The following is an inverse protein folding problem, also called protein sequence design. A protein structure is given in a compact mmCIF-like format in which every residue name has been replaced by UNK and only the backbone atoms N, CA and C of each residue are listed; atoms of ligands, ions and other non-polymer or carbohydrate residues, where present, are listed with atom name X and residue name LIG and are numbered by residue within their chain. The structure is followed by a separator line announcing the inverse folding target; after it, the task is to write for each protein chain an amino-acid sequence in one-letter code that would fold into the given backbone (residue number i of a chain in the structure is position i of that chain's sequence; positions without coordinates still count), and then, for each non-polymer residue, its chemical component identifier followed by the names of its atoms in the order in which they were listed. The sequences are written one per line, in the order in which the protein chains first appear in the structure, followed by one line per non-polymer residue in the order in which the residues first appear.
data_IF_972417207594
#
_entry.id   IF_972417207594
#
_cell.length_a   1.000
_cell.length_b   1.000
_cell.length_c   1.000
_cell.angle_alpha   90.00
_cell.angle_beta   90.00
_cell.angle_gamma   90.00
#
_symmetry.space_group_name_H-M   'P 1'
#
loop_
_entity.id
_entity.type
_entity.pdbx_description
1 polymer ?
#
# COMPACT_ATOMS: atom_id res chain seq x y z
N UNK A 1 13.63 26.91 -12.35
CA UNK A 1 12.77 26.71 -11.77
C UNK A 1 12.60 25.16 -11.34
N UNK A 2 12.92 24.21 -12.31
CA UNK A 2 13.11 22.98 -11.84
C UNK A 2 13.70 22.53 -10.54
N UNK A 3 14.90 23.08 -10.57
CA UNK A 3 16.01 22.40 -9.21
C UNK A 3 15.29 23.38 -8.11
N UNK A 4 14.77 24.33 -7.81
CA UNK A 4 13.84 24.53 -6.68
C UNK A 4 12.80 23.49 -6.07
N UNK A 5 12.04 23.08 -7.15
CA UNK A 5 10.79 21.89 -6.76
C UNK A 5 11.63 20.95 -6.30
N UNK A 6 12.83 20.16 -6.75
CA UNK A 6 13.60 19.24 -6.23
C UNK A 6 13.93 19.55 -4.89
N UNK A 7 14.08 20.83 -4.92
CA UNK A 7 15.01 21.00 -3.21
C UNK A 7 13.44 21.18 -2.47
N UNK A 8 13.04 21.43 -2.57
CA UNK A 8 11.72 21.47 -1.98
C UNK A 8 11.52 19.47 -1.49
N UNK A 9 11.31 18.76 -2.52
CA UNK A 9 11.62 17.30 -1.55
C UNK A 9 12.38 17.00 -0.82
N UNK A 10 13.72 17.92 -0.53
CA UNK A 10 14.65 17.43 -0.07
C UNK A 10 14.93 18.90 0.86
N UNK A 11 14.51 19.98 1.17
CA UNK A 11 14.48 20.64 2.38
C UNK A 11 13.49 20.27 3.26
N UNK A 12 12.55 19.61 3.27
CA UNK A 12 11.99 18.77 4.52
C UNK A 12 12.62 17.98 5.36
N UNK A 13 13.94 17.60 4.97
CA UNK A 13 15.07 17.01 6.15
C UNK A 13 15.26 17.39 6.97
N UNK A 14 14.85 19.02 7.08
CA UNK A 14 15.81 19.84 8.26
C UNK A 14 14.96 20.81 9.13
N UNK A 15 13.64 20.68 9.28
CA UNK A 15 12.93 21.31 9.89
C UNK A 15 11.37 20.81 10.44
N UNK A 16 11.88 20.06 11.75
CA UNK A 16 10.79 19.90 12.66
C UNK A 16 11.56 20.33 14.11
N UNK A 17 11.43 21.56 14.53
CA UNK A 17 11.74 21.64 15.80
C UNK A 17 10.98 21.15 17.17
N UNK A 18 11.74 20.39 17.79
CA UNK A 18 11.86 19.92 19.06
C UNK A 18 13.09 20.19 19.98
N UNK A 19 12.64 21.34 21.21
CA UNK A 19 13.39 21.92 21.93
C UNK A 19 13.47 20.91 23.08
N UNK A 20 14.86 20.77 23.27
CA UNK A 20 15.90 19.92 24.56
C UNK A 20 16.57 18.76 24.44
N UNK A 21 18.12 19.23 24.57
CA UNK A 21 19.00 18.11 25.12
C UNK A 21 19.41 16.96 23.98
N UNK A 22 20.90 17.79 24.14
CA UNK A 22 21.75 16.94 23.60
C UNK A 22 22.41 16.99 22.09
N UNK A 23 23.43 17.80 21.66
CA UNK A 23 23.58 18.22 20.77
C UNK A 23 24.66 16.92 19.98
N UNK A 24 24.39 15.96 19.02
CA UNK A 24 25.33 14.95 18.46
C UNK A 24 25.51 16.01 16.56
N UNK A 25 26.49 16.27 17.14
CA UNK A 25 27.64 16.92 15.25
C UNK A 25 27.42 16.10 14.24
N UNK A 26 25.95 15.80 13.76
CA UNK A 26 26.39 15.33 12.26
C UNK A 26 27.30 16.15 11.38
N UNK A 27 29.06 15.39 11.50
CA UNK A 27 29.25 15.96 10.37
C UNK A 27 28.61 15.70 8.96
N UNK A 28 28.68 16.95 7.87
CA UNK A 28 28.77 16.60 6.88
C UNK A 28 29.71 15.78 5.72
N UNK A 29 29.43 14.86 5.62
CA UNK A 29 30.21 13.76 4.70
C UNK A 29 29.60 14.83 3.47
N UNK A 30 30.20 15.59 2.71
CA UNK A 30 30.31 15.38 1.20
C UNK A 30 30.68 13.84 0.81
N UNK A 31 29.50 13.49 -0.19
CA UNK A 31 29.57 11.93 -0.70
C UNK A 31 30.34 12.25 -2.15
N UNK A 32 31.60 11.72 -1.84
CA UNK A 32 32.29 11.15 -3.04
C UNK A 32 31.78 10.71 -4.18
N UNK A 33 31.71 11.81 -5.07
CA UNK A 33 31.05 11.53 -6.57
C UNK A 33 31.99 9.93 -7.11
N UNK A 34 32.26 9.01 -6.58
CA UNK A 34 32.39 7.86 -7.30
C UNK A 34 31.51 8.09 -8.36
N UNK A 35 31.81 7.20 -9.81
CA UNK A 35 30.56 7.12 -10.63
C UNK A 35 29.56 5.98 -10.70
N UNK A 36 28.51 6.46 -10.00
CA UNK A 36 27.08 5.69 -9.65
C UNK A 36 26.55 5.02 -10.97
N UNK A 37 27.31 3.54 -11.15
CA UNK A 37 26.76 2.52 -12.01
C UNK A 37 25.32 2.17 -11.37
N UNK A 38 24.48 3.24 -11.76
CA UNK A 38 23.14 2.78 -11.55
C UNK A 38 22.50 1.38 -12.14
N UNK A 39 22.33 0.44 -11.01
CA UNK A 39 21.95 -1.03 -11.59
C UNK A 39 20.68 -0.58 -12.31
N UNK A 40 20.70 -0.57 -13.74
CA UNK A 40 19.94 -0.61 -14.55
C UNK A 40 18.99 -1.55 -14.25
N UNK A 41 18.24 -1.20 -12.91
CA UNK A 41 17.09 -2.43 -12.66
C UNK A 41 16.59 -3.02 -13.71
N UNK A 42 16.24 -3.63 -14.22
CA UNK A 42 14.84 -4.36 -15.28
C UNK A 42 14.17 -4.39 -14.35
N UNK A 43 12.89 -3.91 -15.30
CA UNK A 43 11.70 -4.49 -14.18
C UNK A 43 11.08 -5.58 -14.68
N UNK A 44 10.53 -6.45 -12.93
CA UNK A 44 9.67 -7.63 -13.21
C UNK A 44 8.68 -7.70 -14.39
N UNK A 45 9.33 -8.85 -15.39
CA UNK A 45 8.76 -8.51 -17.44
C UNK A 45 7.34 -8.42 -16.98
N UNK A 46 6.44 -8.94 -16.14
CA UNK A 46 4.70 -8.81 -16.43
C UNK A 46 4.66 -7.24 -15.70
N UNK A 47 5.07 -6.69 -15.59
CA UNK A 47 4.94 -4.88 -14.82
C UNK A 47 3.87 -4.29 -15.68
N UNK A 48 4.85 -4.18 -17.73
CA UNK A 48 3.97 -3.81 -18.21
C UNK A 48 2.77 -4.47 -18.42
N UNK A 49 2.28 -5.52 -18.45
CA UNK A 49 1.28 -6.46 -18.68
C UNK A 49 0.37 -6.17 -17.62
N UNK A 50 0.61 -6.46 -16.37
CA UNK A 50 -0.22 -6.19 -15.06
C UNK A 50 -0.59 -4.20 -15.31
N UNK A 51 0.03 -3.46 -15.95
CA UNK A 51 -0.32 -1.88 -16.01
C UNK A 51 -1.50 -1.84 -17.64
N UNK A 52 -1.13 -3.02 -18.33
CA UNK A 52 -2.05 -2.70 -19.27
C UNK A 52 -3.48 -3.80 -19.39
N UNK A 53 -3.12 -4.55 -17.95
CA UNK A 53 -4.66 -5.28 -17.81
C UNK A 53 -5.88 -4.68 -17.87
N UNK A 54 -6.76 -5.10 -18.63
CA UNK A 54 -8.65 -4.42 -18.43
C UNK A 54 -8.40 -4.32 -16.92
N UNK A 55 -9.27 -3.60 -16.50
CA UNK A 55 -10.40 -3.76 -15.47
C UNK A 55 -10.72 -4.70 -15.25
N UNK A 56 -10.15 -5.39 -14.31
CA UNK A 56 -10.26 -6.83 -13.17
C UNK A 56 -11.53 -6.51 -12.60
N UNK A 57 -12.96 -7.02 -12.87
CA UNK A 57 -14.28 -7.11 -12.35
C UNK A 57 -14.36 -8.15 -11.74
N UNK A 58 -13.50 -8.87 -10.91
CA UNK A 58 -13.38 -9.86 -10.12
C UNK A 58 -13.62 -9.48 -8.41
N UNK A 59 -14.93 -8.99 -8.48
CA UNK A 59 -15.01 -8.26 -6.86
C UNK A 59 -15.93 -9.48 -6.17
N UNK A 60 -16.18 -10.52 -6.54
CA UNK A 60 -16.34 -11.56 -5.26
C UNK A 60 -15.72 -13.05 -5.32
N UNK A 61 -15.68 -13.65 -4.85
CA UNK A 61 -15.36 -15.14 -4.68
C UNK A 61 -16.28 -16.00 -4.92
N UNK A 62 -16.16 -16.82 -5.95
CA UNK A 62 -17.69 -17.88 -6.21
C UNK A 62 -17.84 -19.01 -5.87
N UNK A 63 -17.92 -20.34 -6.25
CA UNK A 63 -17.64 -21.56 -6.13
C UNK A 63 -16.53 -21.70 -6.99
N UNK A 64 -16.00 -21.17 -8.12
CA UNK A 64 -15.24 -21.57 -9.03
C UNK A 64 -13.35 -21.03 -9.44
N UNK A 65 -13.99 -19.73 -8.41
CA UNK A 65 -12.82 -18.80 -7.62
C UNK A 65 -13.26 -16.86 -7.96
N UNK A 66 -12.73 -16.60 -8.42
CA UNK A 66 -12.68 -14.72 -8.51
C UNK A 66 -13.78 -14.36 -9.82
N UNK A 67 -14.63 -13.61 -9.61
CA UNK A 67 -15.86 -13.63 -10.09
C UNK A 67 -16.38 -11.76 -10.00
N UNK A 68 -17.37 -11.63 -11.54
CA UNK A 68 -17.99 -10.02 -10.55
C UNK A 68 -19.16 -10.30 -9.99
N UNK A 69 -19.13 -9.05 -9.39
CA UNK A 69 -20.17 -8.78 -8.21
C UNK A 69 -21.21 -8.24 -9.40
N UNK A 70 -22.48 -8.06 -8.93
CA UNK A 70 -23.35 -7.47 -9.11
C UNK A 70 -22.98 -5.83 -9.08
N UNK A 71 -23.10 -5.15 -10.31
CA UNK A 71 -23.04 -3.18 -10.24
C UNK A 71 -23.97 -2.64 -9.30
N UNK A 72 -23.52 -1.96 -8.55
CA UNK A 72 -24.88 -1.10 -7.64
C UNK A 72 -24.53 0.22 -8.93
N UNK A 73 -25.82 0.57 -8.53
CA UNK A 73 -26.66 1.56 -9.21
C UNK A 73 -26.27 3.18 -9.39
N UNK A 74 -26.58 3.33 -10.52
CA UNK A 74 -26.28 4.88 -11.85
C UNK A 74 -25.53 5.83 -11.06
N UNK A 75 -25.62 6.07 -9.71
CA UNK A 75 -25.16 7.72 -9.35
C UNK A 75 -23.43 7.86 -9.10
N UNK A 76 -22.91 8.33 -9.54
CA UNK A 76 -21.60 8.64 -9.11
C UNK A 76 -21.80 9.02 -7.09
N UNK A 77 -21.01 7.71 -6.91
CA UNK A 77 -20.88 8.71 -5.79
C UNK A 77 -20.04 9.79 -4.95
N UNK A 78 -19.15 10.20 -6.23
CA UNK A 78 -18.72 10.90 -5.73
C UNK A 78 -18.63 12.97 -5.57
N UNK A 79 -19.89 12.78 -6.13
CA UNK A 79 -20.28 14.06 -6.36
C UNK A 79 -20.06 14.77 -6.98
N UNK A 80 -19.28 15.91 -7.17
CA UNK A 80 -18.72 17.05 -8.26
C UNK A 80 -17.47 16.91 -8.37
N UNK A 81 -16.65 15.40 -7.73
CA UNK A 81 -15.30 15.27 -7.73
C UNK A 81 -15.45 15.02 -9.22
N UNK A 82 -14.23 15.91 -10.08
CA UNK A 82 -13.65 15.55 -11.14
C UNK A 82 -12.35 15.01 -11.61
N UNK A 83 -11.31 14.89 -10.51
CA UNK A 83 -9.83 14.38 -10.67
C UNK A 83 -9.73 13.08 -9.77
N UNK A 84 -8.56 12.27 -10.32
CA UNK A 84 -8.36 11.22 -9.44
C UNK A 84 -7.78 11.58 -7.95
N UNK A 85 -7.51 12.73 -7.78
CA UNK A 85 -6.67 13.22 -6.77
C UNK A 85 -7.97 13.51 -5.38
N UNK A 86 -9.09 14.05 -6.03
CA UNK A 86 -10.45 14.31 -5.32
C UNK A 86 -11.13 12.78 -4.90
N UNK A 87 -11.42 11.96 -5.79
CA UNK A 87 -12.13 10.91 -5.61
C UNK A 87 -11.30 10.01 -4.51
N UNK A 88 -9.87 10.32 -4.83
CA UNK A 88 -9.12 9.41 -4.31
C UNK A 88 -8.95 10.04 -2.23
N UNK A 89 -9.80 11.38 -2.45
CA UNK A 89 -9.58 12.00 -0.86
C UNK A 89 -11.14 11.70 -0.61
N UNK A 90 -12.10 11.39 -1.13
CA UNK A 90 -13.16 11.07 -0.90
C UNK A 90 -13.21 9.33 -0.32
N UNK A 91 -12.78 8.51 -1.21
CA UNK A 91 -12.43 7.56 -0.33
C UNK A 91 -11.33 7.00 1.18
N UNK A 92 -10.84 7.88 1.10
CA UNK A 92 -10.10 7.79 2.29
C UNK A 92 -10.80 8.17 3.55
N UNK A 93 -11.52 9.42 3.18
CA UNK A 93 -13.06 10.12 3.76
C UNK A 93 -13.86 8.93 3.99
N UNK A 94 -13.66 7.56 3.79
CA UNK A 94 -14.90 6.63 4.20
C UNK A 94 -14.24 5.76 4.96
N UNK A 95 -15.15 6.07 6.21
CA UNK A 95 -15.26 4.67 7.23
C UNK A 95 -15.56 3.79 7.55
N UNK A 96 -16.50 3.18 6.62
CA UNK A 96 -17.04 1.78 6.51
C UNK A 96 -16.15 0.96 5.29
N UNK A 97 -15.73 -0.26 6.08
CA UNK A 97 -14.28 -0.96 5.27
C UNK A 97 -15.01 -1.54 3.51
N UNK A 98 -16.28 -1.94 3.51
CA UNK A 98 -16.94 -2.63 2.21
C UNK A 98 -17.20 -1.22 1.54
N UNK A 99 -17.77 -0.15 1.68
CA UNK A 99 -18.02 0.75 1.30
C UNK A 99 -17.05 1.34 0.79
N UNK A 100 -15.97 2.03 1.26
CA UNK A 100 -14.36 2.17 1.21
C UNK A 100 -13.75 1.34 0.01
N UNK A 101 -14.09 0.13 0.10
CA UNK A 101 -13.52 -1.22 -0.88
C UNK A 101 -13.89 -0.69 -2.58
N UNK A 102 -15.39 -0.62 -1.86
CA UNK A 102 -16.46 -0.56 -3.15
C UNK A 102 -15.48 1.27 -3.97
N UNK A 103 -16.10 2.11 -3.03
CA UNK A 103 -15.70 3.36 -3.57
C UNK A 103 -14.11 3.17 -4.42
N UNK A 104 -13.05 2.50 -4.23
CA UNK A 104 -11.81 2.41 -4.41
C UNK A 104 -12.24 1.97 -5.77
N UNK A 105 -12.70 0.72 -6.15
CA UNK A 105 -13.35 0.59 -7.27
C UNK A 105 -13.74 1.41 -8.54
N UNK A 106 -15.07 1.53 -7.50
CA UNK A 106 -15.15 3.06 -8.83
C UNK A 106 -14.73 4.01 -9.32
N UNK A 107 -13.84 4.12 -7.88
CA UNK A 107 -12.77 5.71 -8.02
C UNK A 107 -11.79 5.46 -9.61
N UNK A 108 -11.36 4.01 -9.53
CA UNK A 108 -10.31 3.43 -10.54
C UNK A 108 -10.96 3.24 -11.96
N UNK A 109 -11.91 2.51 -12.05
CA UNK A 109 -12.47 2.58 -13.16
C UNK A 109 -13.22 3.63 -13.86
N UNK A 110 -13.63 4.60 -12.78
CA UNK A 110 -14.03 5.43 -13.66
C UNK A 110 -12.74 6.69 -13.77
N UNK A 111 -11.72 6.77 -13.36
CA UNK A 111 -10.49 7.55 -13.69
C UNK A 111 -10.18 6.82 -14.42
N UNK A 112 -10.28 5.46 -14.96
CA UNK A 112 -9.80 4.56 -16.22
C UNK A 112 -10.50 4.75 -16.94
N UNK A 113 -11.64 4.85 -17.33
CA UNK A 113 -12.79 4.57 -18.75
C UNK A 113 -13.12 6.03 -19.01
N UNK A 114 -13.34 7.22 -18.15
CA UNK A 114 -13.27 8.71 -18.65
C UNK A 114 -12.22 9.30 -18.55
N UNK A 115 -10.84 8.70 -18.53
CA UNK A 115 -9.70 9.17 -18.64
C UNK A 115 -9.64 10.55 -17.42
N UNK A 116 -9.91 10.76 -16.84
CA UNK A 116 -9.56 11.96 -15.94
C UNK A 116 -8.50 12.20 -15.40
N UNK A 117 -8.39 14.04 -15.27
CA UNK A 117 -6.93 13.84 -14.95
C UNK A 117 -6.65 13.76 -13.39
N UNK A 118 -5.10 13.99 -13.06
CA UNK A 118 -4.65 13.52 -11.74
C UNK A 118 -5.49 14.57 -11.20
N UNK A 119 -5.51 15.79 -11.31
CA UNK A 119 -5.42 17.15 -9.95
C UNK A 119 -4.91 16.76 -9.23
N UNK A 120 -5.24 17.97 -8.04
CA UNK A 120 -4.57 17.76 -6.78
C UNK A 120 -5.57 18.06 -5.81
N UNK A 121 -5.39 17.11 -4.49
CA UNK A 121 -6.56 17.08 -3.74
C UNK A 121 -5.25 17.23 -2.24
N UNK A 122 -5.98 17.19 -1.13
CA UNK A 122 -5.40 17.03 -0.05
C UNK A 122 -5.63 15.99 0.77
N UNK A 123 -5.13 15.06 1.08
CA UNK A 123 -5.81 13.81 2.62
C UNK A 123 -6.09 14.24 3.39
N UNK A 124 -6.63 13.31 3.82
CA UNK A 124 -7.20 13.55 5.35
C UNK A 124 -5.98 13.47 6.02
N UNK A 125 -5.70 13.72 7.39
CA UNK A 125 -5.07 13.71 8.44
C UNK A 125 -4.45 11.95 8.47
N UNK A 126 -5.52 11.49 8.35
CA UNK A 126 -5.70 9.88 8.74
C UNK A 126 -6.68 9.27 7.37
N UNK A 127 -7.02 8.49 7.30
CA UNK A 127 -8.23 7.56 6.71
C UNK A 127 -8.83 7.26 7.78
N UNK A 128 -10.30 7.67 7.05
CA UNK A 128 -11.70 7.10 8.20
C UNK A 128 -11.39 6.09 8.15
N UNK A 129 -11.80 5.59 9.64
CA UNK A 129 -11.72 4.03 10.02
C UNK A 129 -13.40 3.67 11.04
N UNK A 130 -13.86 2.91 10.76
CA UNK A 130 -15.25 2.73 11.64
C UNK A 130 -14.49 2.70 13.45
N UNK A 131 -15.65 2.65 14.08
CA UNK A 131 -15.57 2.06 15.58
C UNK A 131 -15.16 1.13 15.83
N UNK A 132 -15.16 -0.14 14.95
CA UNK A 132 -14.29 -1.51 14.95
C UNK A 132 -14.09 -1.99 13.99
N UNK A 133 -12.57 -2.62 13.73
CA UNK A 133 -12.29 -3.26 15.08
C UNK A 133 -11.73 -1.78 15.99
N UNK A 134 -11.45 -2.41 17.74
CA UNK A 134 -10.42 -1.31 17.91
C UNK A 134 -8.59 -1.81 17.77
N UNK A 135 -8.09 -0.29 17.35
CA UNK A 135 -7.21 -0.11 17.26
C UNK A 135 -6.25 -0.28 17.96
N UNK A 136 -5.45 -1.45 18.52
CA UNK A 136 -4.39 -1.64 19.59
C UNK A 136 -2.79 -1.63 19.28
N UNK A 137 -1.93 -1.73 20.10
CA UNK A 137 -0.39 -1.80 19.91
C UNK A 137 -0.32 -3.21 19.53
N UNK A 138 0.69 -3.69 18.61
CA UNK A 138 0.82 -4.52 18.23
C UNK A 138 1.05 -6.06 19.49
N UNK A 139 1.25 -5.81 20.77
CA UNK A 139 1.25 -6.57 21.79
C UNK A 139 -0.09 -6.41 22.75
N UNK A 140 -0.73 -5.73 22.36
CA UNK A 140 -2.18 -6.09 22.44
C UNK A 140 -3.49 -6.99 21.70
N UNK A 141 -2.82 -7.13 20.19
CA UNK A 141 -3.49 -8.26 19.73
C UNK A 141 -3.83 -9.32 20.69
N UNK A 142 -4.85 -9.99 20.82
CA UNK A 142 -4.85 -11.18 21.42
C UNK A 142 -4.25 -12.39 20.48
N UNK A 143 -3.64 -13.10 21.53
CA UNK A 143 -3.30 -14.46 20.86
C UNK A 143 -4.88 -15.15 20.04
N UNK A 144 -3.99 -16.11 18.92
CA UNK A 144 -5.26 -16.95 18.32
C UNK A 144 -6.33 -17.69 19.18
N UNK A 145 -5.91 -18.03 20.28
CA UNK A 145 -6.46 -19.24 21.64
C UNK A 145 -7.75 -18.16 22.10
N UNK A 146 -7.45 -16.55 22.38
CA UNK A 146 -7.98 -16.06 23.14
C UNK A 146 -8.57 -14.72 22.69
N UNK A 147 -8.75 -14.93 21.01
CA UNK A 147 -9.13 -13.87 19.78
C UNK A 147 -10.60 -14.10 19.92
N UNK A 148 -11.29 -15.45 20.86
CA UNK A 148 -12.80 -15.31 20.14
C UNK A 148 -12.91 -16.35 18.84
N UNK A 149 -11.80 -15.84 18.11
CA UNK A 149 -12.51 -16.84 16.17
C UNK A 149 -11.49 -17.89 16.11
N UNK A 150 -12.14 -18.82 15.50
CA UNK A 150 -11.14 -20.06 15.07
C UNK A 150 -9.61 -19.94 14.24
N UNK A 151 -8.76 -20.70 14.51
CA UNK A 151 -7.72 -20.02 13.79
C UNK A 151 -7.87 -19.34 12.19
N UNK A 152 -8.30 -20.24 11.43
CA UNK A 152 -8.65 -19.83 10.33
C UNK A 152 -9.54 -18.27 9.97
N UNK A 153 -10.77 -17.90 10.83
CA UNK A 153 -10.91 -17.11 10.91
C UNK A 153 -10.34 -15.27 11.60
N UNK A 154 -9.53 -15.95 12.35
CA UNK A 154 -8.54 -15.15 13.19
C UNK A 154 -7.43 -14.28 11.90
N UNK A 155 -6.55 -15.53 11.26
CA UNK A 155 -5.75 -15.33 10.40
C UNK A 155 -6.40 -14.49 8.82
N UNK A 156 -7.61 -15.03 8.74
CA UNK A 156 -8.15 -14.42 7.43
C UNK A 156 -8.43 -12.57 8.23
N UNK A 157 -8.89 -12.22 9.53
CA UNK A 157 -9.57 -11.30 9.61
C UNK A 157 -8.11 -9.88 9.89
N UNK A 158 -7.19 -10.48 10.42
CA UNK A 158 -5.62 -9.88 10.09
C UNK A 158 -5.61 -9.81 8.66
N UNK A 159 -5.74 -10.61 7.93
CA UNK A 159 -5.24 -9.99 6.17
C UNK A 159 -5.99 -8.96 5.95
N UNK A 160 -7.39 -9.34 6.10
CA UNK A 160 -8.48 -8.18 5.64
C UNK A 160 -7.78 -7.20 6.04
N UNK A 161 -7.39 -7.04 7.22
CA UNK A 161 -6.54 -5.39 8.06
C UNK A 161 -5.96 -4.72 6.93
N UNK A 162 -4.68 -5.74 6.60
CA UNK A 162 -3.80 -5.49 6.30
C UNK A 162 -4.48 -4.84 4.66
N UNK A 163 -5.37 -5.74 4.00
CA UNK A 163 -5.58 -5.41 2.84
C UNK A 163 -6.56 -4.12 2.61
N UNK A 164 -7.01 -3.93 3.67
CA UNK A 164 -7.96 -2.22 4.39
C UNK A 164 -6.79 -1.13 4.56
N UNK A 165 -5.73 -1.42 5.14
CA UNK A 165 -4.30 -0.67 4.65
C UNK A 165 -3.79 -0.43 3.44
N UNK A 166 -3.54 -1.04 2.75
CA UNK A 166 -2.79 -1.34 1.42
C UNK A 166 -3.73 -0.41 0.67
N UNK A 167 -5.42 -0.38 0.97
CA UNK A 167 -6.30 0.12 0.33
C UNK A 167 -5.87 1.87 0.52
N UNK A 168 -5.95 2.07 1.55
CA UNK A 168 -5.50 3.32 2.62
C UNK A 168 -4.27 3.76 1.98
N UNK A 169 -3.25 3.26 2.04
CA UNK A 169 -2.12 3.58 1.88
C UNK A 169 -1.17 3.71 0.26
N UNK A 170 -2.06 3.08 -0.79
CA UNK A 170 -2.36 3.29 -2.07
C UNK A 170 -2.68 4.45 -2.38
N UNK A 171 -3.96 5.03 -1.55
CA UNK A 171 -4.81 6.67 -2.22
C UNK A 171 -4.13 6.99 -1.48
N UNK A 172 -4.07 7.15 -0.36
CA UNK A 172 -2.82 8.23 0.57
C UNK A 172 -1.60 8.72 -0.18
N UNK A 173 -1.05 7.64 -1.12
CA UNK A 173 -0.30 8.00 -1.73
C UNK A 173 -0.53 8.58 -3.33
N UNK A 174 -1.34 7.95 -3.75
CA UNK A 174 -1.83 8.87 -5.12
C UNK A 174 -2.67 10.56 -4.62
N UNK A 175 -2.55 10.67 -3.42
CA UNK A 175 -3.70 12.00 -3.24
C UNK A 175 -2.55 12.69 -2.55
N UNK A 176 -1.92 12.54 -1.42
CA UNK A 176 -0.37 13.12 -0.81
C UNK A 176 0.22 13.77 -1.90
N UNK A 177 0.66 12.81 -2.86
CA UNK A 177 1.96 13.67 -3.79
C UNK A 177 1.40 13.90 -4.62
N UNK A 178 0.22 13.77 -5.21
CA UNK A 178 -0.29 14.56 -6.28
C UNK A 178 0.69 16.04 -7.23
N UNK A 179 0.10 16.77 -5.63
CA UNK A 179 1.91 18.00 -6.22
C UNK A 179 2.58 18.03 -6.62
N UNK A 180 3.04 16.86 -6.63
CA UNK A 180 4.25 16.40 -7.28
C UNK A 180 4.33 16.09 -8.56
N UNK A 181 3.22 15.48 -8.99
CA UNK A 181 2.89 15.62 -10.99
C UNK A 181 3.90 15.36 -11.31
N UNK A 182 4.79 17.03 -11.78
CA UNK A 182 5.29 17.77 -12.72
C UNK A 182 6.75 16.73 -12.76
N UNK A 183 7.20 15.87 -11.57
CA UNK A 183 8.16 15.09 -10.68
C UNK A 183 8.12 13.52 -10.86
N UNK A 184 6.80 13.17 -10.73
CA UNK A 184 6.74 11.88 -10.40
C UNK A 184 6.39 11.09 -12.04
N UNK A 185 5.31 11.67 -12.50
CA UNK A 185 4.58 11.52 -13.55
C UNK A 185 3.25 11.05 -13.87
N UNK A 186 2.45 11.14 -14.26
CA UNK A 186 0.75 10.46 -14.67
C UNK A 186 1.15 8.87 -14.18
N UNK A 187 1.93 8.02 -14.59
CA UNK A 187 2.41 6.75 -14.53
C UNK A 187 2.60 6.63 -13.47
N UNK A 188 3.13 7.28 -12.05
CA UNK A 188 3.28 6.93 -10.71
C UNK A 188 1.92 6.72 -10.13
N UNK A 189 0.91 7.51 -10.04
CA UNK A 189 -0.28 8.07 -9.40
C UNK A 189 -1.00 6.84 -10.38
N UNK A 190 -1.30 6.57 -11.58
CA UNK A 190 -1.71 5.35 -12.36
C UNK A 190 -1.42 4.13 -11.75
N UNK A 191 0.02 3.82 -11.64
CA UNK A 191 0.39 2.12 -10.61
C UNK A 191 -0.11 2.45 -9.42
N UNK A 192 -0.40 3.20 -8.63
CA UNK A 192 -0.88 3.27 -7.05
C UNK A 192 -2.22 3.31 -6.94
N UNK A 193 -2.87 3.73 -8.12
CA UNK A 193 -4.14 3.60 -8.18
C UNK A 193 -4.65 2.29 -8.51
N UNK A 194 -3.94 1.66 -9.78
CA UNK A 194 -4.15 0.58 -9.44
C UNK A 194 -3.78 -0.74 -8.67
N UNK A 195 -2.85 -0.63 -7.77
CA UNK A 195 -2.46 -1.14 -6.42
C UNK A 195 -4.02 -0.49 -5.38
N UNK A 196 -4.66 0.22 -5.44
CA UNK A 196 -5.55 0.54 -4.79
C UNK A 196 -6.95 -0.62 -5.28
N UNK A 197 -7.04 -0.84 -6.56
CA UNK A 197 -8.30 -1.39 -6.73
C UNK A 197 -8.03 -3.17 -6.81
N UNK A 198 -6.35 -3.57 -6.71
CA UNK A 198 -6.29 -5.25 -6.39
C UNK A 198 -6.34 -5.43 -4.91
N UNK A 199 -6.00 -3.98 -4.54
CA UNK A 199 -6.15 -4.47 -2.86
C UNK A 199 -7.97 -4.39 -2.15
N UNK A 200 -8.35 -3.68 -2.93
CA UNK A 200 -9.89 -3.40 -2.55
C UNK A 200 -10.72 -4.91 -3.10
N UNK A 201 -10.16 -5.53 -4.24
CA UNK A 201 -10.63 -6.67 -4.68
C UNK A 201 -10.17 -8.06 -3.05
N UNK A 202 -8.95 -7.38 -3.06
CA UNK A 202 -8.33 -8.45 -2.07
C UNK A 202 -9.18 -8.77 -0.58
N UNK A 203 -9.51 -6.95 -0.35
CA UNK A 203 -10.22 -6.86 1.29
C UNK A 203 -11.88 -7.80 0.66
N UNK A 204 -12.15 -7.14 -0.12
CA UNK A 204 -13.59 -8.04 -0.49
C UNK A 204 -13.98 -9.40 -0.38
N UNK A 205 -12.87 -10.04 -0.35
CA UNK A 205 -12.54 -11.69 -0.88
C UNK A 205 -12.43 -11.75 0.56
N UNK A 206 -11.73 -11.61 1.05
CA UNK A 206 -11.30 -12.01 2.52
C UNK A 206 -12.73 -11.30 3.89
N UNK A 207 -13.30 -10.13 3.36
CA UNK A 207 -14.41 -9.97 4.17
C UNK A 207 -15.29 -10.61 3.82
N UNK A 208 -15.95 -10.75 2.80
CA UNK A 208 -16.67 -12.08 1.76
C UNK A 208 -16.39 -13.58 3.13
N UNK A 209 -15.11 -14.23 2.73
CA UNK A 209 -14.69 -15.11 3.43
C UNK A 209 -15.35 -15.14 5.16
N UNK A 210 -14.67 -14.41 5.12
CA UNK A 210 -14.86 -14.20 6.97
C UNK A 210 -16.63 -14.68 6.95
N UNK A 211 -17.37 -13.85 6.11
CA UNK A 211 -18.69 -13.73 6.47
C UNK A 211 -18.86 -14.94 6.75
N UNK A 212 -18.90 -15.57 5.33
CA UNK A 212 -19.41 -17.53 5.20
C UNK A 212 -18.68 -18.24 6.34
N UNK A 213 -17.73 -17.64 7.51
CA UNK A 213 -17.22 -18.68 8.36
C UNK A 213 -17.92 -18.04 9.69
N UNK A 214 -18.94 -17.27 9.35
CA UNK A 214 -20.08 -16.58 10.40
C UNK A 214 -19.04 -16.03 11.29
N UNK A 215 -18.00 -14.87 10.81
CA UNK A 215 -17.53 -13.95 11.74
C UNK A 215 -17.54 -12.49 10.75
N UNK A 216 -17.20 -11.68 11.24
CA UNK A 216 -17.00 -10.21 10.35
C UNK A 216 -15.14 -9.44 10.81
N UNK A 217 -15.29 -8.50 9.71
CA UNK A 217 -14.37 -7.58 10.22
C UNK A 217 -14.48 -6.64 11.30
N UNK A 218 -13.75 -6.87 12.55
CA UNK A 218 -13.75 -6.19 13.11
C UNK A 218 -14.54 -6.93 14.44
N UNK A 219 -14.43 -7.89 14.53
CA UNK A 219 -14.98 -8.85 15.55
C UNK A 219 -13.90 -9.18 16.71
N UNK A 220 -12.96 -8.82 16.43
CA UNK A 220 -11.25 -8.76 17.50
C UNK A 220 -10.64 -7.52 16.82
N UNK A 221 -9.60 -6.92 17.99
CA UNK A 221 -8.99 -6.03 17.49
C UNK A 221 -8.13 -6.05 16.82
N UNK A 222 -7.32 -5.06 16.25
CA UNK A 222 -6.78 -4.85 14.76
C UNK A 222 -5.39 -4.15 15.46
N UNK A 223 -4.46 -4.55 14.67
CA UNK A 223 -3.25 -2.99 15.05
C UNK A 223 -3.11 -1.57 14.29
N UNK A 224 -2.16 -0.73 14.63
CA UNK A 224 -2.39 0.29 14.30
C UNK A 224 -0.66 0.64 13.20
N UNK A 225 0.13 -0.49 13.72
CA UNK A 225 1.47 -0.32 13.13
C UNK A 225 1.98 -0.07 12.23
N UNK A 226 1.30 -0.39 10.96
CA UNK A 226 1.81 0.21 9.49
C UNK A 226 1.25 1.26 9.13
N UNK A 227 0.02 1.95 9.56
CA UNK A 227 -0.42 3.29 9.46
C UNK A 227 0.82 4.36 10.44
N UNK A 228 0.99 4.19 11.88
CA UNK A 228 1.66 4.91 12.48
C UNK A 228 3.27 5.23 11.55
N UNK A 229 3.92 4.22 11.40
CA UNK A 229 5.20 4.05 9.95
C UNK A 229 4.30 4.71 8.73
N UNK A 230 3.78 4.46 8.25
CA UNK A 230 3.62 5.55 7.27
C UNK A 230 3.10 7.32 7.80
N UNK A 231 2.71 7.74 8.27
CA UNK A 231 2.76 9.28 9.11
C UNK A 231 3.43 9.69 9.31
N UNK A 232 4.82 8.62 9.62
CA UNK A 232 6.56 9.44 9.78
C UNK A 232 7.16 9.69 8.38
N UNK A 233 6.44 8.84 7.57
CA UNK A 233 6.88 8.87 5.99
C UNK A 233 6.21 10.18 5.38
N UNK A 234 5.12 10.53 5.17
CA UNK A 234 4.12 11.66 4.98
C UNK A 234 4.58 12.66 3.73
N UNK A 235 5.63 12.90 4.62
CA UNK A 235 6.54 14.26 3.62
C UNK A 235 7.54 13.89 2.81
N UNK A 236 8.02 12.39 2.91
CA UNK A 236 8.59 11.85 1.80
C UNK A 236 8.55 10.50 0.64
N UNK A 237 8.60 11.15 -0.63
CA UNK A 237 7.88 10.12 -1.53
C UNK A 237 9.16 9.10 -1.39
N UNK A 238 10.68 8.47 -0.94
CA UNK A 238 11.13 7.76 -1.13
C UNK A 238 10.64 7.01 0.14
N UNK A 239 10.67 7.96 1.10
CA UNK A 239 11.01 6.99 2.38
C UNK A 239 9.02 6.29 2.05
N UNK A 240 8.60 6.66 1.81
CA UNK A 240 6.88 6.20 1.72
C UNK A 240 7.23 4.83 0.86
N UNK A 241 8.00 4.79 -0.21
CA UNK A 241 8.37 3.92 -1.21
C UNK A 241 9.27 2.60 -0.56
N UNK A 242 10.06 3.25 0.42
CA UNK A 242 10.89 2.13 1.02
C UNK A 242 9.92 1.56 2.22
N UNK A 243 9.43 1.74 2.82
CA UNK A 243 8.31 1.60 4.03
C UNK A 243 7.37 0.74 3.64
N UNK A 244 6.38 1.03 2.16
CA UNK A 244 5.51 0.31 2.30
C UNK A 244 5.75 -0.67 1.37
N UNK A 245 5.49 -0.13 -0.41
CA UNK A 245 5.92 -1.03 -1.33
C UNK A 245 6.82 -1.93 -0.99
N UNK A 246 8.23 -1.65 -0.43
CA UNK A 246 9.80 -2.20 -0.65
C UNK A 246 9.06 -3.24 0.40
N UNK A 247 9.23 -3.04 1.63
CA UNK A 247 9.17 -3.60 3.24
C UNK A 247 7.38 -4.41 3.49
N UNK A 248 6.47 -3.29 3.52
CA UNK A 248 5.46 -4.18 3.84
C UNK A 248 4.81 -5.14 2.35
N UNK A 249 4.99 -4.85 1.16
CA UNK A 249 4.51 -5.75 0.52
C UNK A 249 5.22 -6.98 0.25
N UNK A 250 6.76 -6.76 0.19
CA UNK A 250 7.84 -7.73 0.30
C UNK A 250 7.48 -8.83 1.12
N UNK A 251 7.37 -8.51 2.54
CA UNK A 251 6.51 -9.20 3.73
C UNK A 251 5.77 -10.52 2.97
N UNK A 252 4.74 -9.21 2.69
CA UNK A 252 3.58 -10.15 2.02
C UNK A 252 3.64 -11.59 0.71
N UNK A 253 4.61 -11.26 0.26
CA UNK A 253 5.28 -12.27 -0.66
C UNK A 253 5.95 -13.40 -0.10
N UNK A 254 6.29 -13.09 1.13
CA UNK A 254 6.82 -14.71 1.90
C UNK A 254 6.05 -14.93 2.94
N UNK A 255 4.86 -14.27 3.38
CA UNK A 255 3.81 -14.82 4.58
C UNK A 255 2.43 -15.48 3.73
N UNK A 256 2.46 -15.03 2.15
CA UNK A 256 1.23 -15.44 1.59
C UNK A 256 1.25 -16.88 1.44
N UNK A 257 2.35 -17.54 0.91
CA UNK A 257 2.56 -19.13 0.74
C UNK A 257 2.48 -19.72 1.74
N UNK A 258 3.16 -19.50 3.17
CA UNK A 258 3.37 -19.77 4.50
C UNK A 258 1.78 -20.04 4.88
N UNK A 259 0.88 -19.05 4.99
CA UNK A 259 -0.66 -19.08 5.08
C UNK A 259 -1.38 -19.77 4.36
N UNK A 260 -1.23 -19.98 2.95
CA UNK A 260 -2.07 -20.90 2.14
C UNK A 260 -1.39 -22.75 3.00
N UNK A 261 0.14 -22.72 2.89
CA UNK A 261 0.18 -24.32 3.53
C UNK A 261 -0.86 -24.12 4.90
N UNK A 262 -0.40 -23.25 5.48
CA UNK A 262 -1.43 -23.41 7.18
C UNK A 262 -2.51 -23.57 7.28
N UNK A 263 -3.77 -23.08 5.93
CA UNK A 263 -4.55 -22.79 5.68
C UNK A 263 -5.57 -24.80 5.27
N UNK A 264 -4.40 -24.67 4.18
CA UNK A 264 -4.63 -26.38 3.51
C UNK A 264 -4.32 -27.23 4.75
N UNK A 265 -3.50 -27.44 5.32
CA UNK A 265 -3.22 -28.12 6.94
C UNK A 265 -4.23 -27.82 8.13
N UNK A 266 -4.62 -26.64 8.35
CA UNK A 266 -6.56 -26.71 8.54
C UNK A 266 -7.91 -27.24 8.00
N UNK A 267 -7.26 -27.64 6.45
CA UNK A 267 -8.36 -28.63 5.50
C UNK A 267 -9.21 -27.13 5.17
N UNK A 268 -9.27 -25.87 5.61
CA UNK A 268 -9.42 -24.59 5.33
C UNK A 268 -9.33 -24.31 3.57
N UNK A 269 -9.35 -25.26 2.45
CA UNK A 269 -8.90 -25.10 0.98
C UNK A 269 -9.74 -24.07 0.42
N UNK A 270 -10.83 -23.20 0.72
CA UNK A 270 -11.67 -22.30 0.20
C UNK A 270 -10.75 -20.94 0.56
N UNK A 271 -10.72 -20.64 1.95
CA UNK A 271 -9.68 -19.31 2.58
C UNK A 271 -7.99 -19.98 1.64
N UNK A 272 -8.00 -21.02 1.93
CA UNK A 272 -6.55 -20.90 0.76
C UNK A 272 -6.26 -20.66 -0.29
N UNK A 273 -7.10 -20.69 -1.41
CA UNK A 273 -7.34 -20.39 -2.63
C UNK A 273 -7.34 -19.05 -2.85
N UNK A 274 -8.21 -18.25 -2.11
CA UNK A 274 -7.94 -17.00 -1.69
C UNK A 274 -6.91 -16.19 -1.41
N UNK A 275 -5.99 -16.97 -0.25
CA UNK A 275 -4.96 -16.41 0.23
C UNK A 275 -3.77 -16.71 -1.21
N UNK A 276 -3.82 -17.43 -1.37
CA UNK A 276 -2.93 -17.88 -3.03
C UNK A 276 -3.03 -16.85 -4.04
N UNK A 277 -4.33 -16.65 -4.51
CA UNK A 277 -4.53 -15.49 -5.38
C UNK A 277 -4.20 -14.47 -5.26
N UNK A 278 -4.37 -13.72 -3.96
CA UNK A 278 -3.80 -12.99 -3.23
C UNK A 278 -2.35 -12.58 -3.20
N UNK A 279 -1.57 -13.32 -3.02
CA UNK A 279 -0.47 -13.77 -3.41
C UNK A 279 0.33 -13.72 -4.12
N UNK A 280 -0.69 -13.83 -5.47
CA UNK A 280 0.35 -14.08 -6.79
C UNK A 280 -0.28 -12.86 -7.25
N UNK A 281 -1.03 -12.27 -7.16
CA UNK A 281 -1.63 -10.55 -7.23
C UNK A 281 0.10 -9.76 -6.96
N UNK A 282 -0.06 -10.02 -5.32
CA UNK A 282 1.49 -9.19 -4.84
C UNK A 282 2.50 -8.76 -5.82
N UNK A 283 2.73 -9.55 -6.19
CA UNK A 283 4.16 -9.89 -7.16
C UNK A 283 4.52 -8.73 -7.35
N UNK A 284 3.02 -8.28 -8.49
CA UNK A 284 3.24 -6.48 -9.29
C UNK A 284 3.18 -5.20 -8.18
N UNK A 285 2.76 -5.44 -7.45
CA UNK A 285 2.79 -4.58 -6.40
C UNK A 285 3.85 -4.16 -5.65
N UNK A 286 4.89 -5.18 -5.31
CA UNK A 286 6.37 -5.15 -5.15
C UNK A 286 6.81 -4.35 -6.06
N UNK A 287 7.25 -5.08 -7.48
CA UNK A 287 7.58 -4.80 -8.56
C UNK A 287 7.29 -3.12 -8.70
N UNK A 288 5.89 -2.49 -8.99
CA UNK A 288 5.84 -1.18 -8.81
C UNK A 288 6.64 -0.41 -7.86
N UNK A 289 6.39 -0.73 -6.56
CA UNK A 289 7.68 -0.35 -5.50
C UNK A 289 9.02 0.04 -5.90
N UNK A 290 9.51 -1.35 -6.43
CA UNK A 290 10.69 -1.83 -6.65
C UNK A 290 10.93 -0.20 -7.52
N UNK A 291 10.42 -0.24 -8.81
CA UNK A 291 10.86 0.84 -10.14
C UNK A 291 10.03 2.13 -9.99
N UNK A 292 9.38 2.50 -9.10
CA UNK A 292 9.12 3.65 -8.81
C UNK A 292 10.11 4.08 -7.53
N UNK A 293 10.64 3.59 -6.49
CA UNK A 293 11.75 3.66 -5.67
C UNK A 293 13.03 4.03 -6.85
N UNK A 294 13.67 3.11 -7.50
CA UNK A 294 14.46 3.47 -7.92
C UNK A 294 14.67 4.66 -9.32
N UNK A 295 13.09 4.84 -10.04
CA UNK A 295 13.24 6.49 -10.75
C UNK A 295 12.95 7.67 -9.79
N UNK A 296 12.57 7.50 -8.52
CA UNK A 296 12.62 8.37 -7.37
C UNK A 296 13.88 8.88 -7.35
N UNK A 297 14.92 7.98 -6.55
CA UNK A 297 16.13 7.86 -6.51
C UNK A 297 17.07 8.52 -8.04
N UNK A 298 16.77 8.01 -8.99
CA UNK A 298 17.34 8.46 -10.23
C UNK A 298 16.81 9.89 -10.53
N UNK A 299 15.66 10.55 -9.78
CA UNK A 299 15.49 12.23 -9.83
C UNK A 299 16.00 12.82 -9.43
N UNK A 300 16.13 12.15 -7.92
CA UNK A 300 16.77 12.98 -6.98
C UNK A 300 18.19 12.87 -7.23
N UNK A 301 19.35 12.10 -8.04
CA UNK A 301 20.32 11.89 -8.18
C UNK A 301 21.08 11.41 -6.82
N UNK A 302 20.37 10.21 -6.51
CA UNK A 302 21.00 9.46 -5.13
C UNK A 302 20.65 7.99 -5.61
N UNK A 303 21.88 7.29 -4.47
CA UNK A 303 21.96 5.64 -5.35
C UNK A 303 20.74 5.21 -4.17
N UNK A 304 20.01 4.28 -5.29
CA UNK A 304 18.92 3.42 -4.56
C UNK A 304 19.27 2.66 -2.95
N UNK A 305 20.41 1.71 -3.33
CA UNK A 305 21.01 1.16 -2.25
C UNK A 305 21.35 1.81 -0.99
N UNK A 306 21.87 3.25 -1.01
CA UNK A 306 22.20 3.47 0.43
C UNK A 306 21.14 5.09 0.79
N UNK A 307 19.88 4.96 -0.02
CA UNK A 307 19.06 5.78 -0.02
C UNK A 307 17.89 4.80 1.04
N UNK A 308 18.06 3.28 0.50
CA UNK A 308 17.01 2.84 0.76
C UNK A 308 17.73 1.96 2.40
N UNK A 309 18.79 2.30 2.48
CA UNK A 309 19.92 1.81 3.91
C UNK A 309 19.39 3.03 4.77
N UNK A 310 19.53 4.27 4.19
CA UNK A 310 19.21 5.24 4.90
C UNK A 310 18.10 5.25 5.83
N UNK A 311 16.48 4.48 5.27
CA UNK A 311 15.49 4.83 5.80
C UNK A 311 15.23 3.66 7.07
N UNK A 312 16.72 2.45 6.81
CA UNK A 312 16.64 1.71 7.97
C UNK A 312 16.31 2.13 9.28
N UNK A 313 16.59 3.25 9.76
CA UNK A 313 16.58 3.71 11.22
C UNK A 313 15.40 4.12 11.21
N UNK A 314 14.37 4.31 10.41
CA UNK A 314 13.23 4.25 10.53
C UNK A 314 12.13 2.70 10.09
N UNK A 315 13.28 1.72 9.78
CA UNK A 315 12.52 -0.06 9.79
C UNK A 315 12.45 -0.41 10.86
N UNK A 316 12.93 -0.16 12.43
CA UNK A 316 13.61 -0.24 13.43
C UNK A 316 12.08 -1.31 14.00
N UNK A 317 11.49 -1.88 13.47
CA UNK A 317 11.41 -3.19 14.75
C UNK A 317 10.68 -4.24 13.85
N UNK A 318 11.25 -4.68 12.54
CA UNK A 318 11.24 -5.79 11.72
C UNK A 318 11.88 -6.81 11.04
N UNK A 319 13.43 -7.17 10.44
CA UNK A 319 14.18 -8.23 9.75
C UNK A 319 14.38 -7.46 8.97
N UNK A 320 15.47 -7.32 8.57
CA UNK A 320 16.55 -7.77 7.65
C UNK A 320 16.13 -8.26 6.21
N UNK A 321 15.62 -7.48 5.10
CA UNK A 321 16.00 -7.75 3.79
C UNK A 321 16.85 -6.64 2.93
N UNK A 322 17.71 -7.18 2.32
CA UNK A 322 18.91 -5.46 1.60
C UNK A 322 17.89 -5.59 0.36
N UNK A 323 18.02 -3.99 -0.02
CA UNK A 323 17.30 -3.43 -1.38
C UNK A 323 17.66 -4.56 -2.46
N UNK A 324 18.97 -4.93 -2.57
CA UNK A 324 19.58 -5.81 -3.48
C UNK A 324 18.89 -7.82 -3.57
N UNK A 325 18.48 -7.61 -2.64
CA UNK A 325 17.81 -9.18 -2.22
C UNK A 325 16.21 -8.60 -3.24
N UNK A 326 15.46 -7.76 -2.99
CA UNK A 326 14.29 -7.51 -3.12
C UNK A 326 14.60 -7.23 -5.32
N UNK A 327 15.61 -6.80 -5.46
CA UNK A 327 15.73 -7.12 -7.05
C UNK A 327 15.97 -7.91 -7.68
N UNK A 328 16.83 -9.04 -6.86
CA UNK A 328 17.42 -10.48 -7.73
C UNK A 328 15.78 -11.17 -7.20
N UNK A 329 14.89 -10.89 -7.25
CA UNK A 329 13.88 -12.15 -6.90
C UNK A 329 12.47 -11.52 -7.43
N UNK A 330 12.03 -9.88 -7.82
CA UNK A 330 11.38 -8.85 -8.47
C UNK A 330 11.91 -8.15 -9.09
#
# INVERSE_FOLDING_TARGET
MQRLKVEVMVVSLSASRYSHGSALHFKSRRFSSSSCSCLKVSPWRGLNEWRESPLNENRKWGEHGPGPASEPHRDSPFGQASTLAEIGSIVLSTSDPHWKSQLSHMAYSMWRRHNLPLGISKPPSRPARPPIPQLVSPKEIPAPKDSGLPLNAYMLHNLAHVELNAIDLAWDTVVRFSPYSEILGEGFFADFAHVADDESRHFSWCAQRLAELGFKYGDMPAHNLLWRECEKSSDNVAARLAVIPLVQEARGLDAGPRLVKKLVGFGDNRTSKIVARIADEEVAHVAVGVYWFASVCEKLNCAPDSTFKGFEVWLISAYLLTYTELIQTY
#
